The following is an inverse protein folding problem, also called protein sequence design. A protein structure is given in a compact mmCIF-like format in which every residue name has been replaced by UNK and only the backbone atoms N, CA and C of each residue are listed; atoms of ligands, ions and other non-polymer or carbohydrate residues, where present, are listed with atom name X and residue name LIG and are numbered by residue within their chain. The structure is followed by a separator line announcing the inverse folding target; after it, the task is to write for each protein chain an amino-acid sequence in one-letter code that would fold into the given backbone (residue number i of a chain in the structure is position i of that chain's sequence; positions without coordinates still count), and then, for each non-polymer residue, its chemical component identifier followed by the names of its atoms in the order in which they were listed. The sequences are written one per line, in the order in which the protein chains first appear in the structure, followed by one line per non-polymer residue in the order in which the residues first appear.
data_IF_712118727812
#
_entry.id   IF_712118727812
#
_cell.length_a   1.000
_cell.length_b   1.000
_cell.length_c   1.000
_cell.angle_alpha   90.00
_cell.angle_beta   90.00
_cell.angle_gamma   90.00
#
_symmetry.space_group_name_H-M   'P 1'
#
loop_
_entity.id
_entity.type
_entity.pdbx_description
1 polymer ?
#
# COMPACT_ATOMS: atom_id res chain seq x y z
N UNK A 1 5.12 54.08 -12.56
CA UNK A 1 4.68 53.54 -12.75
C UNK A 1 5.22 51.99 -12.98
N UNK A 2 5.04 50.88 -11.95
CA UNK A 2 5.30 49.64 -12.27
C UNK A 2 4.43 48.61 -11.55
N UNK A 3 3.46 48.15 -12.13
CA UNK A 3 2.45 47.77 -11.99
C UNK A 3 3.04 45.75 -11.07
N UNK A 4 2.69 45.92 -9.55
CA UNK A 4 2.70 44.88 -8.82
C UNK A 4 1.67 43.94 -9.31
N UNK A 5 1.27 43.19 -10.19
CA UNK A 5 1.19 42.17 -10.34
C UNK A 5 0.68 41.18 -8.79
N UNK A 6 -0.32 41.49 -8.09
CA UNK A 6 -0.57 40.54 -7.36
C UNK A 6 -1.21 39.04 -7.39
N UNK A 7 -0.21 38.10 -7.50
CA UNK A 7 -1.01 36.62 -7.35
C UNK A 7 -1.89 36.31 -6.67
N UNK A 8 -3.22 36.22 -7.07
CA UNK A 8 -4.05 36.26 -6.21
C UNK A 8 -3.99 34.92 -5.91
N UNK A 9 -3.75 34.15 -4.33
CA UNK A 9 -3.99 32.72 -4.09
C UNK A 9 -5.23 32.76 -4.67
N UNK A 10 -5.45 31.30 -4.86
CA UNK A 10 -6.94 30.83 -5.07
C UNK A 10 -7.01 29.95 -4.30
N UNK A 11 -7.74 30.16 -2.72
CA UNK A 11 -8.61 29.17 -2.24
C UNK A 11 -8.62 27.88 -2.78
N UNK A 12 -8.29 26.72 -3.39
CA UNK A 12 -8.95 25.54 -3.61
C UNK A 12 -10.24 25.34 -2.46
N UNK A 13 -11.35 25.30 -2.88
CA UNK A 13 -12.37 25.19 -2.36
C UNK A 13 -12.55 23.93 -1.81
N UNK A 14 -12.90 24.04 0.19
CA UNK A 14 -12.53 22.95 1.24
C UNK A 14 -13.41 21.69 0.79
N UNK A 15 -14.27 21.56 -0.05
CA UNK A 15 -14.54 20.32 -0.28
C UNK A 15 -13.64 19.39 -1.34
N UNK A 16 -12.73 20.36 -2.30
CA UNK A 16 -11.96 19.32 -2.86
C UNK A 16 -10.41 19.01 -2.21
N UNK A 17 -10.56 19.82 -1.35
CA UNK A 17 -9.40 19.60 -0.26
C UNK A 17 -9.55 18.19 1.06
N UNK A 18 -10.86 18.20 1.00
CA UNK A 18 -11.48 17.09 1.87
C UNK A 18 -11.44 15.51 0.92
N UNK A 19 -11.78 15.85 -0.38
CA UNK A 19 -12.00 14.63 -1.22
C UNK A 19 -11.07 14.22 -1.22
N UNK A 20 -9.36 14.93 -1.55
CA UNK A 20 -8.10 14.60 -1.96
C UNK A 20 -7.54 14.21 -0.31
N UNK A 21 -7.58 14.45 0.84
CA UNK A 21 -7.52 14.10 2.25
C UNK A 21 -8.03 12.80 2.36
N UNK A 22 -9.09 12.59 2.08
CA UNK A 22 -10.08 11.29 1.78
C UNK A 22 -9.38 10.31 1.05
N UNK A 23 -9.24 10.69 -0.17
CA UNK A 23 -8.65 9.52 -1.05
C UNK A 23 -7.14 9.10 -0.79
N UNK A 24 -6.11 9.83 -0.06
CA UNK A 24 -4.87 10.13 0.73
C UNK A 24 -5.08 9.16 1.77
N UNK A 25 -6.32 9.19 2.50
CA UNK A 25 -6.04 8.47 3.87
C UNK A 25 -6.75 6.50 3.43
N UNK A 26 -7.49 6.92 2.46
CA UNK A 26 -7.96 5.45 1.95
C UNK A 26 -6.47 4.61 1.13
N UNK A 27 -5.96 5.43 0.18
CA UNK A 27 -4.58 4.20 -0.39
C UNK A 27 -3.58 4.10 0.78
N UNK A 28 -3.42 5.15 1.89
CA UNK A 28 -2.51 5.05 2.83
C UNK A 28 -2.98 3.41 3.80
N UNK A 29 -4.43 3.12 4.02
CA UNK A 29 -5.64 2.22 4.56
C UNK A 29 -5.08 0.62 4.01
N UNK A 30 -5.13 1.03 2.43
CA UNK A 30 -4.93 -0.08 1.75
C UNK A 30 -3.64 -0.54 1.53
N UNK A 31 -2.79 0.18 1.59
CA UNK A 31 -1.53 -0.17 1.57
C UNK A 31 -0.86 -0.58 2.66
N UNK A 32 -1.12 -0.25 3.68
CA UNK A 32 -1.36 -1.10 5.42
C UNK A 32 -2.30 -2.64 5.23
N UNK A 33 -3.63 -2.95 4.48
CA UNK A 33 -3.99 -3.50 4.64
C UNK A 33 -3.30 -5.09 3.60
N UNK A 34 -2.29 -4.11 2.57
CA UNK A 34 -1.50 -4.84 1.52
C UNK A 34 -0.36 -5.60 2.78
N UNK A 35 -0.02 -4.97 3.14
CA UNK A 35 1.22 -5.19 4.47
C UNK A 35 0.68 -5.54 5.08
N UNK A 36 -0.68 -6.51 5.74
CA UNK A 36 -0.95 -6.96 6.75
C UNK A 36 -1.40 -8.41 5.84
N UNK A 37 -1.74 -8.18 4.45
CA UNK A 37 -1.88 -9.51 3.67
C UNK A 37 -0.33 -10.49 3.91
N UNK A 38 0.31 -9.93 3.61
CA UNK A 38 1.56 -10.00 3.45
C UNK A 38 2.09 -10.75 4.23
N UNK A 39 2.24 -10.24 5.62
CA UNK A 39 2.46 -11.23 7.29
C UNK A 39 1.86 -12.41 7.64
N UNK A 40 0.30 -12.29 6.80
CA UNK A 40 -0.63 -13.58 6.87
C UNK A 40 -0.67 -14.66 5.99
N UNK A 41 0.19 -14.39 4.67
CA UNK A 41 0.44 -15.04 3.56
C UNK A 41 1.87 -15.96 4.49
N UNK A 42 2.61 -14.83 5.03
CA UNK A 42 4.06 -15.75 5.34
C UNK A 42 3.15 -16.33 6.93
N UNK A 43 2.43 -16.32 7.54
CA UNK A 43 1.98 -16.89 8.51
C UNK A 43 1.51 -18.38 8.14
N UNK A 44 0.46 -18.54 7.51
CA UNK A 44 -0.08 -19.25 6.79
C UNK A 44 0.60 -20.12 6.15
N UNK A 45 1.85 -19.80 5.34
CA UNK A 45 3.24 -20.46 4.69
C UNK A 45 3.70 -21.39 6.00
N UNK A 46 4.23 -20.70 7.04
CA UNK A 46 4.77 -21.83 8.48
C UNK A 46 4.01 -22.67 8.32
N UNK A 47 2.94 -22.44 8.89
CA UNK A 47 1.68 -23.60 9.20
C UNK A 47 1.69 -24.40 8.56
N UNK A 48 1.03 -24.26 7.09
CA UNK A 48 1.43 -24.97 6.02
C UNK A 48 2.58 -26.26 6.41
N UNK A 49 3.44 -25.80 6.16
CA UNK A 49 5.18 -26.08 6.67
C UNK A 49 4.97 -27.43 7.70
N UNK A 50 4.63 -26.83 8.92
CA UNK A 50 4.51 -27.77 10.21
C UNK A 50 3.76 -28.50 9.53
N UNK A 51 2.43 -28.41 9.50
CA UNK A 51 1.33 -29.32 9.27
C UNK A 51 1.64 -30.47 8.67
N UNK A 52 2.69 -30.73 7.34
CA UNK A 52 3.12 -31.26 6.52
C UNK A 52 1.97 -31.90 5.72
N UNK A 53 0.98 -31.19 5.57
CA UNK A 53 0.17 -31.11 4.40
C UNK A 53 1.33 -31.78 2.97
N UNK A 54 0.84 -33.22 2.72
CA UNK A 54 1.18 -34.19 1.72
C UNK A 54 1.89 -33.50 0.15
N UNK A 55 2.12 -32.54 0.20
CA UNK A 55 2.64 -31.41 -1.30
C UNK A 55 4.49 -30.94 -1.04
N UNK A 56 4.48 -31.24 -2.22
CA UNK A 56 5.85 -30.45 -1.91
C UNK A 56 6.06 -29.45 -1.23
N UNK A 57 6.77 -29.55 -0.35
CA UNK A 57 6.75 -28.39 0.77
C UNK A 57 7.83 -27.22 0.65
N UNK A 58 8.85 -27.09 -0.21
CA UNK A 58 9.57 -26.53 -1.64
C UNK A 58 8.96 -25.70 -2.28
N UNK A 59 8.05 -26.26 -2.35
CA UNK A 59 7.21 -25.77 -4.01
C UNK A 59 6.43 -24.67 -3.40
N UNK A 60 5.63 -24.79 -2.35
CA UNK A 60 4.47 -23.93 -1.31
C UNK A 60 5.37 -23.17 -0.52
N UNK A 61 6.68 -22.84 -0.22
CA UNK A 61 7.38 -22.09 0.27
C UNK A 61 7.55 -20.94 -0.24
N UNK A 62 7.95 -21.33 -1.76
CA UNK A 62 8.75 -20.82 -2.69
C UNK A 62 7.55 -19.62 -3.69
N UNK A 63 6.38 -20.22 -3.62
CA UNK A 63 4.96 -19.88 -4.27
C UNK A 63 4.57 -18.29 -2.93
N UNK A 64 4.41 -18.97 -1.76
CA UNK A 64 4.19 -17.81 -0.45
C UNK A 64 5.42 -17.03 -0.22
N UNK A 65 6.54 -17.55 -0.75
CA UNK A 65 7.66 -15.67 -0.43
C UNK A 65 7.21 -15.20 -1.65
N UNK A 66 6.93 -15.58 -2.98
CA UNK A 66 6.83 -14.94 -4.19
C UNK A 66 6.21 -14.02 -3.84
N UNK A 67 4.71 -14.75 -3.48
CA UNK A 67 3.35 -13.68 -3.49
C UNK A 67 3.87 -12.63 -1.98
N UNK A 68 3.77 -13.21 -1.08
CA UNK A 68 4.51 -12.25 0.03
C UNK A 68 5.49 -11.14 -0.48
N UNK A 69 6.20 -11.10 -0.76
CA UNK A 69 7.28 -10.30 -1.34
C UNK A 69 6.23 -9.21 -2.38
N UNK A 70 5.70 -9.49 -3.17
CA UNK A 70 5.02 -9.20 -3.85
C UNK A 70 3.59 -8.25 -3.16
N UNK A 71 2.94 -8.59 -2.77
CA UNK A 71 2.39 -7.92 -2.09
C UNK A 71 2.74 -6.67 -0.85
N UNK A 72 4.31 -7.35 -0.80
CA UNK A 72 5.11 -6.35 0.36
C UNK A 72 5.47 -5.29 -0.53
N UNK A 73 5.76 -5.46 -1.54
CA UNK A 73 6.40 -4.56 -2.25
C UNK A 73 5.42 -3.31 -3.13
N UNK A 74 3.89 -4.09 -3.08
CA UNK A 74 3.03 -3.00 -3.74
C UNK A 74 2.64 -2.61 -2.34
N UNK A 75 2.31 -3.23 -1.26
CA UNK A 75 1.58 -2.13 -0.21
C UNK A 75 2.98 -0.90 0.19
N UNK A 76 4.25 -1.30 -0.15
CA UNK A 76 4.82 -0.28 0.06
C UNK A 76 5.27 1.02 -0.84
N UNK A 77 5.01 0.45 -2.14
CA UNK A 77 4.73 1.47 -2.88
C UNK A 77 3.61 2.33 -3.13
N UNK A 78 2.44 1.96 -2.32
CA UNK A 78 1.21 2.64 -1.94
C UNK A 78 1.31 3.38 -1.07
N UNK A 79 1.95 3.20 -0.26
CA UNK A 79 2.44 3.91 1.22
C UNK A 79 2.93 4.89 1.11
N UNK A 80 4.38 4.61 0.01
CA UNK A 80 5.38 5.37 -0.39
C UNK A 80 4.81 6.56 -1.66
N UNK A 81 3.63 6.14 -2.55
CA UNK A 81 3.41 7.08 -3.27
C UNK A 81 2.95 8.37 -2.63
N UNK A 82 3.74 9.33 -2.54
CA UNK A 82 3.51 10.62 -2.81
C UNK A 82 3.35 11.08 -4.01
N UNK A 83 1.85 11.70 -3.78
CA UNK A 83 1.50 12.60 -5.15
C UNK A 83 2.50 13.76 -5.22
N UNK A 84 2.97 13.60 -5.98
CA UNK A 84 3.79 15.68 -6.18
C UNK A 84 2.62 16.61 -6.75
#
# INVERSE_FOLDING_TARGET
MKNRRKTKRMSIPLQVQQLQKEEANILKEFGKYLLDISKLVIGGAVITTVLQLNTDKILVITIAVSIAILLCIAGFLVLTYKKK
#
